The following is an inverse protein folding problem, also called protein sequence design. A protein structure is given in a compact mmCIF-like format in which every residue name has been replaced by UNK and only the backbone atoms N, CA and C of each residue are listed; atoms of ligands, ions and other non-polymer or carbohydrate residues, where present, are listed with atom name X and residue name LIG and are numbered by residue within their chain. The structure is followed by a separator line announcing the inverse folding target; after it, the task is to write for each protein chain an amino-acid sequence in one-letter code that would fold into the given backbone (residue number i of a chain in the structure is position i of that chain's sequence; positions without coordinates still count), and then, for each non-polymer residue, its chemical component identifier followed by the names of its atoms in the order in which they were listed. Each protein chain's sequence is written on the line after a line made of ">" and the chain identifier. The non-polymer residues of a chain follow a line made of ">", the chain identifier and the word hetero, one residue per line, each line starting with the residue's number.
data_IF_176479587329
#
_entry.id   IF_176479587329
#
_cell.length_a   1.000
_cell.length_b   1.000
_cell.length_c   1.000
_cell.angle_alpha   90.00
_cell.angle_beta   90.00
_cell.angle_gamma   90.00
#
_symmetry.space_group_name_H-M   'P 1'
#
loop_
_entity.id
_entity.type
_entity.pdbx_description
1 polymer ?
#
# COMPACT_ATOMS: atom_id res chain seq x y z
N UNK A 1 7.27 -25.46 4.81
CA UNK A 1 8.59 -25.40 5.36
C UNK A 1 9.60 -24.90 4.37
N UNK A 2 9.85 -24.84 2.97
CA UNK A 2 10.60 -24.43 1.86
C UNK A 2 11.50 -25.26 1.77
N UNK A 3 11.45 -26.29 1.54
CA UNK A 3 12.48 -27.33 1.65
C UNK A 3 11.73 -28.04 0.05
N UNK A 4 12.30 -28.05 -0.75
CA UNK A 4 11.88 -28.93 -2.09
C UNK A 4 12.94 -29.98 -2.37
N UNK A 5 12.46 -31.10 -2.41
CA UNK A 5 13.17 -32.50 -3.18
C UNK A 5 13.08 -33.02 -4.27
N UNK A 6 14.24 -33.54 -5.23
CA UNK A 6 13.98 -34.01 -6.62
C UNK A 6 14.46 -35.64 -5.84
N UNK A 7 13.06 -36.42 -6.45
CA UNK A 7 13.55 -37.90 -6.23
C UNK A 7 13.73 -38.75 -7.48
N UNK A 8 14.47 -38.09 -8.45
CA UNK A 8 14.53 -38.38 -9.35
C UNK A 8 15.59 -39.11 -10.18
N UNK A 9 16.22 -39.94 -10.51
CA UNK A 9 17.71 -40.78 -10.69
C UNK A 9 18.10 -39.55 -12.32
N UNK A 10 19.08 -38.89 -11.78
CA UNK A 10 19.33 -38.03 -12.48
C UNK A 10 20.67 -38.80 -13.16
N UNK A 11 21.10 -38.84 -14.70
CA UNK A 11 22.50 -39.66 -15.30
C UNK A 11 23.55 -38.34 -14.67
N UNK A 12 24.82 -38.64 -14.41
CA UNK A 12 25.66 -37.79 -14.58
C UNK A 12 26.13 -36.39 -15.82
N UNK A 13 26.01 -35.68 -15.07
CA UNK A 13 25.89 -34.28 -16.25
C UNK A 13 25.89 -32.89 -14.76
N UNK A 14 25.76 -32.16 -15.88
CA UNK A 14 25.73 -30.59 -15.41
C UNK A 14 24.24 -30.32 -15.22
N UNK A 15 23.77 -30.05 -13.82
CA UNK A 15 22.07 -29.27 -14.76
C UNK A 15 22.46 -27.74 -13.57
N UNK A 16 20.80 -27.54 -13.79
CA UNK A 16 20.47 -26.05 -12.76
C UNK A 16 19.31 -26.56 -12.28
N UNK A 17 18.88 -25.76 -11.28
CA UNK A 17 17.77 -25.56 -10.60
C UNK A 17 17.13 -24.15 -11.05
N UNK A 18 16.34 -24.08 -11.46
CA UNK A 18 14.94 -22.72 -11.31
C UNK A 18 14.11 -22.36 -11.39
N UNK A 19 13.58 -21.53 -10.37
CA UNK A 19 12.12 -21.32 -10.00
C UNK A 19 11.15 -21.28 -11.37
N UNK A 20 10.43 -22.01 -11.52
CA UNK A 20 9.08 -21.68 -12.21
C UNK A 20 7.95 -21.21 -12.01
N UNK A 21 7.39 -20.94 -10.81
CA UNK A 21 6.42 -20.43 -10.34
C UNK A 21 6.95 -20.02 -8.89
N UNK A 22 6.08 -18.84 -8.38
CA UNK A 22 6.17 -18.22 -6.91
C UNK A 22 4.96 -18.27 -6.62
N UNK A 23 4.73 -17.81 -5.14
CA UNK A 23 3.36 -16.99 -4.92
C UNK A 23 3.16 -15.92 -5.17
N UNK A 24 1.68 -15.14 -5.70
CA UNK A 24 1.52 -14.04 -5.96
C UNK A 24 2.11 -12.96 -5.30
N UNK A 25 2.35 -12.32 -3.83
CA UNK A 25 3.12 -11.54 -3.52
C UNK A 25 4.45 -11.81 -3.68
N UNK A 26 5.79 -12.31 -4.42
CA UNK A 26 6.69 -12.34 -4.73
C UNK A 26 7.12 -12.05 -6.34
N UNK A 27 8.14 -11.41 -6.63
CA UNK A 27 8.66 -11.71 -7.90
C UNK A 27 9.59 -12.99 -8.26
N UNK A 28 9.11 -13.60 -9.32
CA UNK A 28 9.33 -14.61 -9.79
C UNK A 28 11.12 -14.78 -10.29
N UNK A 29 11.83 -15.42 -9.52
CA UNK A 29 13.34 -15.04 -9.91
C UNK A 29 13.43 -16.01 -11.15
N UNK A 30 14.20 -15.27 -12.15
CA UNK A 30 15.23 -15.98 -13.20
C UNK A 30 16.76 -16.49 -12.88
N UNK A 31 17.14 -16.55 -11.93
CA UNK A 31 18.26 -17.33 -11.47
C UNK A 31 18.28 -18.65 -11.94
N UNK A 32 19.33 -18.93 -12.33
CA UNK A 32 19.40 -20.41 -12.31
C UNK A 32 20.91 -20.93 -11.39
N UNK A 33 20.75 -21.80 -10.89
CA UNK A 33 21.55 -22.52 -9.65
C UNK A 33 22.19 -23.48 -10.42
N UNK A 34 23.45 -23.72 -10.54
CA UNK A 34 24.35 -24.90 -11.62
C UNK A 34 24.89 -25.91 -10.50
N UNK A 35 24.86 -27.25 -10.77
CA UNK A 35 25.31 -28.13 -10.30
C UNK A 35 25.99 -29.35 -11.15
N UNK A 36 26.81 -30.38 -10.40
CA UNK A 36 27.45 -30.96 -11.36
C UNK A 36 26.75 -32.03 -10.85
N UNK A 37 26.64 -33.40 -11.01
CA UNK A 37 26.53 -34.40 -10.40
C UNK A 37 27.33 -35.58 -11.71
N UNK A 38 27.88 -35.78 -10.47
CA UNK A 38 29.35 -37.08 -10.98
C UNK A 38 29.50 -38.09 -10.10
N UNK A 39 30.32 -39.17 -10.41
CA UNK A 39 30.41 -39.93 -9.89
C UNK A 39 31.39 -40.27 -8.64
N UNK A 40 30.70 -40.85 -7.56
CA UNK A 40 31.73 -40.58 -5.86
C UNK A 40 32.08 -41.68 -5.66
N UNK A 41 31.86 -42.83 -6.55
CA UNK A 41 32.37 -43.83 -6.10
C UNK A 41 31.67 -45.59 -5.90
N UNK A 42 31.99 -46.32 -5.90
CA UNK A 42 31.21 -47.80 -5.54
C UNK A 42 31.10 -47.73 -4.48
N UNK A 43 31.11 -47.03 -3.16
CA UNK A 43 30.66 -47.89 -2.22
C UNK A 43 29.35 -46.38 -1.89
N UNK A 44 28.89 -45.52 -2.69
CA UNK A 44 28.28 -44.32 -2.54
C UNK A 44 26.95 -45.22 -3.22
N UNK A 45 25.74 -44.74 -2.51
CA UNK A 45 24.70 -45.59 -3.13
C UNK A 45 24.01 -44.04 -3.42
N UNK A 46 23.97 -43.15 -2.28
CA UNK A 46 23.24 -41.81 -2.40
C UNK A 46 24.38 -40.61 -2.34
N UNK A 47 23.78 -39.30 -3.53
CA UNK A 47 25.21 -38.28 -3.63
C UNK A 47 23.82 -37.23 -3.45
N UNK A 48 24.63 -36.67 -2.22
CA UNK A 48 23.08 -34.91 -1.65
C UNK A 48 24.53 -33.88 -2.27
N UNK A 49 23.39 -33.72 -3.20
CA UNK A 49 24.02 -32.04 -3.54
C UNK A 49 22.92 -30.81 -2.96
N UNK A 50 23.84 -30.11 -2.25
CA UNK A 50 23.93 -28.91 -1.58
C UNK A 50 23.54 -27.85 -3.35
N UNK A 51 22.27 -27.40 -3.62
CA UNK A 51 22.03 -26.34 -4.78
C UNK A 51 22.58 -24.76 -4.27
N UNK A 52 23.04 -24.18 -4.63
CA UNK A 52 23.57 -22.30 -3.90
C UNK A 52 24.17 -22.77 -3.03
N UNK A 53 25.12 -23.79 -2.81
CA UNK A 53 26.48 -23.92 -1.61
C UNK A 53 25.28 -23.84 -0.49
N UNK A 54 24.25 -24.70 -0.40
CA UNK A 54 23.11 -24.75 0.92
C UNK A 54 22.64 -23.81 1.62
N UNK A 55 22.91 -22.33 0.68
CA UNK A 55 22.11 -21.33 0.78
C UNK A 55 20.25 -21.18 0.76
N UNK A 56 19.74 -20.77 1.49
CA UNK A 56 18.29 -20.55 0.57
C UNK A 56 18.56 -19.55 -0.56
N UNK A 57 17.54 -20.16 -1.11
CA UNK A 57 16.61 -19.13 -2.11
C UNK A 57 15.78 -17.89 -1.58
N UNK A 58 16.43 -17.30 -2.03
CA UNK A 58 15.29 -15.95 -1.95
C UNK A 58 14.17 -15.45 -2.52
N UNK A 59 12.96 -15.34 -2.26
CA UNK A 59 12.42 -14.44 -2.80
C UNK A 59 11.85 -12.91 -3.03
N UNK A 60 12.38 -11.82 -3.45
CA UNK A 60 11.99 -10.75 -3.44
C UNK A 60 9.90 -10.26 -2.91
N UNK A 61 9.84 -9.80 -2.48
CA UNK A 61 8.30 -9.04 -2.39
C UNK A 61 7.81 -7.94 -3.26
N UNK A 62 6.98 -7.94 -3.65
CA UNK A 62 6.57 -7.38 -4.65
C UNK A 62 6.15 -5.72 -4.20
N UNK A 63 6.41 -4.33 -3.70
CA UNK A 63 6.29 -3.66 -3.24
C UNK A 63 5.88 -2.78 -5.20
N UNK A 64 4.52 -1.38 -4.33
CA UNK A 64 4.53 -0.67 -5.30
C UNK A 64 4.63 0.93 -4.29
N UNK A 65 3.78 1.51 -4.80
CA UNK A 65 3.67 3.41 -4.31
C UNK A 65 2.48 3.81 -4.08
N UNK A 66 1.90 4.55 -3.37
CA UNK A 66 0.84 5.23 -3.66
C UNK A 66 1.30 6.86 -3.47
N UNK A 67 0.81 7.48 -4.60
CA UNK A 67 1.21 8.85 -4.79
C UNK A 67 -0.37 10.13 -4.58
N UNK A 68 -0.60 11.12 -4.19
CA UNK A 68 -1.19 11.31 -4.12
C UNK A 68 -1.87 13.32 -3.93
N UNK A 69 -2.81 13.51 -4.37
CA UNK A 69 -3.17 14.98 -4.06
C UNK A 69 -4.23 15.33 -3.37
N UNK A 70 -4.45 16.20 -2.76
CA UNK A 70 -5.20 16.42 -1.54
C UNK A 70 -5.33 18.30 -1.93
N UNK A 71 -6.85 18.57 -2.05
CA UNK A 71 -7.18 19.91 -2.77
C UNK A 71 -8.32 20.10 -1.74
N UNK A 72 -8.65 21.20 -2.14
CA UNK A 72 -10.39 22.27 -1.82
C UNK A 72 -11.13 21.70 -2.76
N UNK A 73 -12.35 21.76 -2.63
CA UNK A 73 -13.29 21.71 -3.57
C UNK A 73 -13.29 22.68 -4.29
N UNK A 74 -12.73 23.86 -4.44
CA UNK A 74 -12.03 24.64 -5.19
C UNK A 74 -10.89 24.21 -6.37
N UNK A 75 -10.70 23.42 -6.37
CA UNK A 75 -9.21 22.55 -6.85
C UNK A 75 -7.86 23.13 -6.42
N UNK A 76 -7.58 24.37 -5.22
CA UNK A 76 -6.73 25.08 -4.83
C UNK A 76 -5.82 23.31 -3.82
N UNK A 77 -4.53 23.85 -4.06
CA UNK A 77 -3.71 22.52 -3.16
C UNK A 77 -3.84 22.52 -1.73
N UNK A 78 -3.96 21.54 -1.02
CA UNK A 78 -3.90 21.65 0.60
C UNK A 78 -3.31 20.75 0.99
N UNK A 79 -2.82 21.63 1.98
CA UNK A 79 -1.35 21.04 3.08
C UNK A 79 -1.94 21.37 4.37
N UNK A 80 -1.21 20.14 5.36
CA UNK A 80 -1.56 19.47 6.70
C UNK A 80 -2.53 18.82 6.95
N UNK A 81 -3.44 17.99 6.02
CA UNK A 81 -4.16 17.01 6.17
C UNK A 81 -3.49 15.84 6.25
N UNK A 82 -3.76 14.58 7.09
CA UNK A 82 -3.09 13.97 7.86
C UNK A 82 -4.51 12.66 6.73
N UNK A 83 -3.05 11.85 6.14
CA UNK A 83 -3.60 10.58 5.42
C UNK A 83 -3.27 9.59 5.60
N UNK A 84 -4.00 8.29 5.74
CA UNK A 84 -3.59 6.96 6.38
C UNK A 84 -3.65 5.85 5.39
N UNK A 85 -2.85 4.88 5.21
CA UNK A 85 -2.88 3.92 4.57
C UNK A 85 -3.25 2.37 4.90
N UNK A 86 -4.47 1.91 4.93
CA UNK A 86 -5.04 1.19 6.03
C UNK A 86 -5.27 -0.44 5.29
N UNK A 87 -4.96 -1.51 5.89
CA UNK A 87 -5.86 -2.53 5.26
C UNK A 87 -7.10 -2.65 4.64
N UNK A 88 -7.22 -3.19 3.57
CA UNK A 88 -8.81 -3.18 3.32
C UNK A 88 -9.95 -3.77 4.03
N UNK A 89 -9.85 -4.75 5.29
CA UNK A 89 -10.54 -5.07 6.11
C UNK A 89 -10.49 -4.19 6.78
N UNK A 90 -10.05 -2.86 7.38
CA UNK A 90 -9.96 -2.30 8.14
C UNK A 90 -11.65 -1.18 8.32
N UNK A 91 -11.45 -0.85 9.44
CA UNK A 91 -13.15 -0.37 9.99
C UNK A 91 -12.92 0.34 10.96
N UNK A 92 -12.02 1.14 11.52
CA UNK A 92 -11.66 1.52 12.02
C UNK A 92 -10.28 2.73 11.91
N UNK A 93 -10.48 3.77 11.64
CA UNK A 93 -9.50 4.57 10.26
C UNK A 93 -8.32 5.57 11.25
N UNK A 94 -7.44 5.43 12.24
CA UNK A 94 -6.71 5.72 13.37
C UNK A 94 -4.93 6.09 12.79
N UNK A 95 -4.60 7.09 13.27
CA UNK A 95 -3.25 6.94 13.37
C UNK A 95 -2.07 5.53 13.88
N UNK A 96 -2.86 5.10 14.89
CA UNK A 96 -2.17 3.53 15.82
C UNK A 96 -2.68 2.43 14.68
N UNK A 97 -4.13 2.38 13.73
CA UNK A 97 -4.27 1.37 12.97
C UNK A 97 -4.00 1.67 11.27
N UNK A 98 -3.42 2.35 11.25
CA UNK A 98 -2.93 2.71 9.74
C UNK A 98 -1.13 2.11 10.04
N UNK A 99 -0.86 1.31 8.66
CA UNK A 99 0.12 1.33 8.40
C UNK A 99 0.91 1.94 8.00
N UNK A 100 0.59 3.34 7.17
CA UNK A 100 1.21 4.33 7.17
C UNK A 100 0.42 5.32 7.45
N UNK A 101 1.10 6.33 7.40
CA UNK A 101 1.00 7.63 7.42
C UNK A 101 1.40 9.17 6.96
N UNK A 102 0.44 9.86 6.46
CA UNK A 102 1.16 10.78 5.40
C UNK A 102 0.77 12.04 6.19
N UNK A 103 1.30 13.17 5.49
CA UNK A 103 1.01 14.68 5.77
C UNK A 103 0.95 15.26 4.42
N UNK A 104 -0.06 16.25 4.02
CA UNK A 104 -0.18 16.76 2.67
C UNK A 104 0.79 17.87 2.75
N UNK A 105 1.30 17.66 2.05
CA UNK A 105 2.50 19.09 1.47
C UNK A 105 1.93 20.61 1.14
N UNK A 106 2.47 21.31 1.34
CA UNK A 106 2.28 22.76 0.87
C UNK A 106 1.48 22.79 -0.18
N UNK A 107 1.63 22.31 -1.36
CA UNK A 107 1.54 21.75 -2.63
C UNK A 107 0.42 21.00 -2.94
N UNK A 108 -0.11 20.57 -1.65
CA UNK A 108 -0.99 19.20 -2.07
C UNK A 108 -0.53 17.73 -1.70
N UNK A 109 0.70 17.45 -2.01
CA UNK A 109 1.25 16.43 -2.84
C UNK A 109 1.58 15.46 -1.39
N UNK A 110 0.70 14.27 -1.11
CA UNK A 110 2.00 12.93 -0.59
C UNK A 110 1.79 11.64 -1.11
N UNK A 111 2.81 11.07 -0.79
CA UNK A 111 2.58 9.58 -0.80
C UNK A 111 3.16 8.79 0.42
N UNK A 112 2.87 7.42 0.32
CA UNK A 112 3.41 6.13 0.53
C UNK A 112 4.47 5.16 -0.22
N UNK A 113 5.48 5.12 0.27
CA UNK A 113 6.43 4.74 -0.25
C UNK A 113 6.27 2.94 0.01
N UNK A 114 7.02 2.29 -0.50
CA UNK A 114 6.73 0.75 -0.60
C UNK A 114 5.88 -0.28 -0.33
N UNK A 115 4.99 0.34 -0.58
CA UNK A 115 3.21 -0.35 0.05
C UNK A 115 3.32 -1.72 -0.58
N UNK A 116 3.44 -2.84 0.34
CA UNK A 116 2.82 -4.18 -0.25
C UNK A 116 1.96 -4.54 -1.18
N UNK A 117 2.38 -5.64 -2.49
CA UNK A 117 1.42 -6.52 -2.58
C UNK A 117 0.06 -6.84 -1.86
N UNK A 118 -1.05 -6.31 -2.32
CA UNK A 118 -2.43 -6.05 -1.55
C UNK A 118 -3.45 -5.43 -2.46
N UNK A 119 -4.72 -5.74 -1.50
CA UNK A 119 -5.59 -4.29 -1.63
C UNK A 119 -5.55 -3.74 -0.23
N UNK A 120 -5.63 -1.95 -0.66
CA UNK A 120 -5.70 -1.56 0.54
C UNK A 120 -6.38 0.36 0.58
N UNK A 121 -7.14 0.89 1.60
CA UNK A 121 -7.55 2.09 1.75
C UNK A 121 -6.86 3.28 1.93
N UNK A 122 -6.99 3.97 0.94
CA UNK A 122 -6.80 5.46 1.60
C UNK A 122 -7.69 6.33 2.18
N UNK A 123 -7.29 6.69 2.94
CA UNK A 123 -8.70 7.34 4.13
C UNK A 123 -7.41 8.71 4.81
N UNK A 124 -8.05 9.88 4.90
CA UNK A 124 -8.03 11.06 5.82
C UNK A 124 -7.98 10.89 6.72
N UNK A 125 -7.12 11.10 7.97
CA UNK A 125 -7.23 11.19 9.02
C UNK A 125 -7.92 12.18 10.18
N UNK A 126 -6.88 13.47 9.72
CA UNK A 126 -7.14 14.72 10.13
C UNK A 126 -7.17 15.46 9.16
N UNK A 127 -8.38 16.38 9.40
CA UNK A 127 -8.53 17.54 8.35
C UNK A 127 -7.85 18.98 8.79
N UNK A 128 -7.17 19.56 8.07
CA UNK A 128 -6.81 21.16 7.93
C UNK A 128 -7.76 21.85 9.03
N UNK A 129 -7.18 22.96 9.27
CA UNK A 129 -8.46 23.61 10.52
C UNK A 129 -9.11 24.76 9.03
N UNK A 130 -10.55 24.56 9.20
CA UNK A 130 -11.58 25.51 8.42
C UNK A 130 -12.26 24.15 7.34
N UNK A 131 -11.60 23.17 7.43
CA UNK A 131 -11.98 21.88 6.42
C UNK A 131 -12.92 20.99 7.23
N UNK A 132 -14.01 20.45 6.67
CA UNK A 132 -14.95 19.57 6.66
C UNK A 132 -13.86 17.83 6.31
N UNK A 133 -13.84 16.70 7.31
CA UNK A 133 -13.24 15.31 7.00
C UNK A 133 -13.68 14.91 5.77
N UNK A 134 -13.07 14.41 5.24
CA UNK A 134 -13.30 13.06 4.25
C UNK A 134 -13.23 12.36 4.94
N UNK A 135 -14.35 11.46 4.84
CA UNK A 135 -15.02 9.95 5.66
C UNK A 135 -14.64 8.96 4.65
N UNK A 136 -14.46 9.85 3.08
CA UNK A 136 -14.08 8.91 2.29
C UNK A 136 -12.91 7.55 1.91
N UNK A 137 -13.31 6.37 1.85
CA UNK A 137 -12.64 5.46 1.56
C UNK A 137 -11.80 5.06 0.15
N UNK A 138 -10.54 5.33 0.02
CA UNK A 138 -10.67 5.36 -1.77
C UNK A 138 -9.58 4.12 -1.87
N UNK A 139 -10.11 3.21 -2.67
CA UNK A 139 -9.74 1.89 -2.65
C UNK A 139 -8.09 1.93 -3.60
N UNK A 140 -7.29 1.01 -3.26
CA UNK A 140 -6.23 1.10 -4.16
C UNK A 140 -5.43 -0.21 -3.97
N UNK A 141 -4.40 -0.81 -4.90
CA UNK A 141 -4.16 -2.14 -5.80
C UNK A 141 -3.20 -2.09 -5.91
N UNK A 142 -1.78 -3.05 -5.12
CA UNK A 142 -0.49 -2.84 -5.87
C UNK A 142 -0.82 -4.60 -6.01
N UNK A 143 -0.06 -4.68 -7.22
CA UNK A 143 0.26 -5.91 -7.72
C UNK A 143 0.94 -6.37 -8.91
N UNK A 144 2.01 -5.27 -9.04
CA UNK A 144 3.58 -5.23 -10.22
C UNK A 144 4.31 -4.44 -9.27
N UNK A 145 5.03 -4.78 -9.51
CA UNK A 145 6.83 -3.94 -9.39
C UNK A 145 6.79 -2.77 -9.25
N UNK A 146 7.19 -2.02 -8.56
CA UNK A 146 7.09 -0.52 -8.80
C UNK A 146 6.01 0.10 -9.33
N UNK A 147 4.63 -0.20 -9.53
CA UNK A 147 3.48 0.06 -9.47
C UNK A 147 3.14 1.18 -8.13
N UNK A 148 2.65 2.60 -9.38
CA UNK A 148 2.23 3.50 -8.58
C UNK A 148 0.86 3.81 -9.14
N UNK A 149 0.26 4.24 -8.13
CA UNK A 149 -1.53 4.93 -8.03
C UNK A 149 -1.24 6.39 -7.50
N UNK A 150 -2.55 6.71 -7.97
CA UNK A 150 -2.32 7.47 -7.94
C UNK A 150 -3.95 8.32 -7.36
N UNK A 151 -4.07 8.86 -6.40
CA UNK A 151 -5.21 8.99 -5.84
C UNK A 151 -5.54 10.90 -4.94
N UNK A 152 -6.64 11.49 -5.76
CA UNK A 152 -7.04 12.54 -4.66
C UNK A 152 -7.85 12.81 -3.99
N UNK A 153 -7.90 13.36 -3.08
CA UNK A 153 -8.93 13.83 -1.86
C UNK A 153 -9.07 14.72 -1.82
N UNK A 154 -10.60 15.38 -1.91
CA UNK A 154 -11.06 16.53 -1.55
C UNK A 154 -11.65 16.73 -0.40
N UNK A 155 -11.07 18.19 0.04
CA UNK A 155 -11.85 18.85 1.54
C UNK A 155 -12.61 19.94 0.95
N UNK A 156 -13.98 20.05 1.85
CA UNK A 156 -15.02 21.18 1.44
C UNK A 156 -14.81 22.05 2.61
N UNK A 157 -14.76 22.95 2.67
CA UNK A 157 -14.74 24.42 3.66
C UNK A 157 -16.02 24.16 4.75
N UNK A 158 -15.60 24.30 5.91
CA UNK A 158 -16.76 24.39 6.79
C UNK A 158 -17.64 26.02 6.97
N UNK A 159 -18.67 25.64 6.54
CA UNK A 159 -19.99 26.86 6.47
C UNK A 159 -20.33 27.12 7.27
N UNK A 160 -20.65 28.84 7.20
CA UNK A 160 -21.72 29.01 8.38
C UNK A 160 -22.55 29.73 8.14
N UNK A 161 -23.99 29.69 8.69
CA UNK A 161 -25.06 30.60 8.39
C UNK A 161 -25.36 31.92 9.52
N UNK A 162 -25.72 32.95 9.05
CA UNK A 162 -25.88 34.06 9.90
C UNK A 162 -27.38 34.42 9.74
N UNK A 163 -28.35 34.17 10.99
CA UNK A 163 -29.65 34.33 11.05
C UNK A 163 -29.56 35.53 12.04
N UNK A 164 -30.46 36.42 11.10
CA UNK A 164 -30.36 37.50 11.81
C UNK A 164 -32.30 37.83 11.85
N UNK A 165 -32.71 38.26 13.16
CA UNK A 165 -34.04 38.66 13.62
C UNK A 165 -34.06 39.87 13.88
N UNK A 166 -35.05 40.98 12.84
CA UNK A 166 -35.22 42.32 13.48
C UNK A 166 -36.74 42.52 13.69
N UNK A 167 -36.67 42.96 14.91
CA UNK A 167 -38.08 42.70 15.78
C UNK A 167 -38.36 44.54 15.86
N UNK A 168 -39.68 44.83 16.09
CA UNK A 168 -40.00 46.21 16.89
C UNK A 168 -39.60 46.79 18.15
N UNK A 169 -38.88 47.62 18.51
CA UNK A 169 -38.26 47.93 19.93
C UNK A 169 -39.04 47.74 20.97
N UNK A 170 -40.23 48.43 20.78
CA UNK A 170 -41.50 48.62 21.78
C UNK A 170 -42.42 47.19 22.16
N UNK A 171 -42.24 46.10 20.63
CA UNK A 171 -43.48 45.13 20.79
C UNK A 171 -42.23 43.86 20.09
N UNK A 172 -41.28 43.27 20.97
CA UNK A 172 -40.19 42.20 20.81
C UNK A 172 -41.04 41.27 19.98
N UNK A 173 -42.49 41.07 19.91
CA UNK A 173 -42.71 39.64 19.60
C UNK A 173 -43.27 40.12 17.79
N UNK A 174 -43.33 41.17 17.38
CA UNK A 174 -43.19 41.68 16.13
C UNK A 174 -41.82 41.63 15.54
N UNK A 175 -41.98 40.26 14.59
CA UNK A 175 -40.96 40.59 13.27
C UNK A 175 -41.35 41.63 11.80
N UNK A 176 -40.01 41.99 12.29
CA UNK A 176 -40.37 43.19 10.95
C UNK A 176 -39.63 42.52 10.26
N UNK A 177 -40.66 42.44 8.85
CA UNK A 177 -40.09 42.00 7.76
C UNK A 177 -39.02 43.67 6.67
N UNK A 178 -38.37 43.35 6.24
CA UNK A 178 -37.52 44.11 5.51
C UNK A 178 -36.82 43.88 3.86
#
# INVERSE_FOLDING_TARGET
>A
NGKAVIKTDLPFGSYYVKELATDEHYILSDSKYPFTFSYAGQDTETVEIAVNDGKPIENKLIYGSVSGKKITENGEALGGAVIGLFKADETEFTKENALMTATSQKDGSFSFEKVPYGNWLVREIEQPEGFVLDETSYEVKISEVGQVIEVEIVNEYVHGNIKLTKVDEDYPDNKLTG
#
